data_IF_154148965328
#
_entry.id   IF_154148965328
#
_cell.length_a   1.000
_cell.length_b   1.000
_cell.length_c   1.000
_cell.angle_alpha   90.00
_cell.angle_beta   90.00
_cell.angle_gamma   90.00
#
_symmetry.space_group_name_H-M   'P 1'
#
loop_
_entity.id
_entity.type
_entity.pdbx_description
1 polymer ?
#
# COMPACT_ATOMS: atom_id res chain seq x y z
N UNK A 1 -7.33 27.74 9.16
CA UNK A 1 -7.22 26.79 7.80
C UNK A 1 -6.59 25.86 8.61
N UNK A 2 -7.24 24.54 8.37
CA UNK A 2 -6.66 23.61 8.86
C UNK A 2 -5.68 23.10 7.79
N UNK A 3 -4.84 22.51 7.63
CA UNK A 3 -4.00 22.49 6.51
C UNK A 3 -3.99 21.11 6.71
N UNK A 4 -5.07 20.91 5.48
CA UNK A 4 -4.89 19.01 4.77
C UNK A 4 -3.81 19.19 3.98
N UNK A 5 -2.77 20.00 3.40
CA UNK A 5 -1.45 19.97 3.19
C UNK A 5 -0.59 19.05 3.72
N UNK A 6 -0.70 19.60 5.28
CA UNK A 6 1.30 19.16 5.90
C UNK A 6 0.56 17.44 6.33
N UNK A 7 0.87 16.66 5.48
CA UNK A 7 1.32 15.11 6.20
C UNK A 7 1.89 13.88 5.38
N UNK A 8 2.42 12.91 5.88
CA UNK A 8 3.22 12.31 4.82
C UNK A 8 2.06 11.40 3.80
N UNK A 9 2.43 10.95 2.59
CA UNK A 9 1.41 10.14 1.67
C UNK A 9 0.40 9.34 2.53
N UNK A 10 1.41 8.32 3.97
CA UNK A 10 0.87 7.56 4.30
C UNK A 10 -0.25 7.99 5.14
N UNK A 11 0.15 9.11 5.88
CA UNK A 11 -0.71 9.89 6.83
C UNK A 11 -2.43 10.56 5.73
N UNK A 12 -1.95 10.54 4.66
CA UNK A 12 -3.24 10.84 3.81
C UNK A 12 -4.03 9.89 3.61
N UNK A 13 -3.43 8.95 3.18
CA UNK A 13 -4.07 7.14 2.73
C UNK A 13 -4.94 7.13 4.14
N UNK A 14 -4.38 6.95 4.94
CA UNK A 14 -5.32 6.94 6.15
C UNK A 14 -6.68 7.78 6.18
N UNK A 15 -6.27 8.72 6.22
CA UNK A 15 -7.41 9.94 6.49
C UNK A 15 -8.39 9.45 4.99
N UNK A 16 -8.42 9.40 3.86
CA UNK A 16 -8.87 8.88 3.00
C UNK A 16 -9.44 7.31 3.47
N UNK A 17 -8.94 6.66 3.85
CA UNK A 17 -9.16 5.15 4.39
C UNK A 17 -10.41 5.24 5.27
N UNK A 18 -10.25 6.56 6.28
CA UNK A 18 -11.07 5.93 7.37
C UNK A 18 -12.44 6.74 6.95
N UNK A 19 -12.03 7.43 6.37
CA UNK A 19 -13.49 8.74 5.13
C UNK A 19 -14.12 8.19 4.49
N UNK A 20 -13.74 6.94 3.90
CA UNK A 20 -14.35 6.43 2.62
C UNK A 20 -15.51 5.22 2.78
N UNK A 21 -15.97 5.42 1.97
CA UNK A 21 -17.37 4.11 2.17
C UNK A 21 -16.66 2.76 2.20
N UNK A 22 -16.84 2.00 3.23
CA UNK A 22 -16.65 1.11 3.76
C UNK A 22 -16.55 0.00 2.75
N UNK A 23 -17.50 -0.28 2.08
CA UNK A 23 -17.81 -1.48 0.94
C UNK A 23 -16.16 -1.28 -0.01
N UNK A 24 -15.60 0.08 -0.62
CA UNK A 24 -15.11 0.39 -1.40
C UNK A 24 -13.56 -0.11 -0.33
N UNK A 25 -13.31 0.11 0.48
CA UNK A 25 -12.66 0.14 1.56
C UNK A 25 -11.74 -1.62 1.53
N UNK A 26 -12.97 -2.15 2.00
CA UNK A 26 -12.61 -3.40 1.65
C UNK A 26 -12.56 -4.20 0.54
N UNK A 27 -13.07 -4.02 -0.78
CA UNK A 27 -12.78 -3.92 -1.93
C UNK A 27 -11.28 -3.93 -2.26
N UNK A 28 -10.76 -2.52 -2.32
CA UNK A 28 -9.47 -2.35 -2.19
C UNK A 28 -8.56 -2.87 -1.57
N UNK A 29 -8.41 -3.67 0.07
CA UNK A 29 -7.82 -4.48 0.69
C UNK A 29 -7.94 -5.99 0.30
N UNK A 30 -9.06 -6.37 -0.39
CA UNK A 30 -9.63 -7.43 -0.54
C UNK A 30 -8.37 -7.29 -1.60
N UNK A 31 -8.30 -6.74 -2.64
CA UNK A 31 -7.01 -6.49 -3.79
C UNK A 31 -5.72 -6.84 -3.20
N UNK A 32 -5.55 -5.85 -2.47
CA UNK A 32 -4.12 -6.03 -2.29
C UNK A 32 -3.60 -7.02 -1.24
N UNK A 33 -4.61 -8.30 -0.70
CA UNK A 33 -4.48 -9.13 0.41
C UNK A 33 -4.22 -10.35 -1.29
N UNK A 34 -5.18 -10.12 -2.26
CA UNK A 34 -4.66 -11.43 -3.18
C UNK A 34 -3.26 -11.08 -3.86
N UNK A 35 -2.57 -9.53 -4.21
CA UNK A 35 -2.17 -9.41 -4.57
C UNK A 35 -0.60 -9.85 -3.74
N UNK A 36 -0.68 -9.82 -2.49
CA UNK A 36 0.73 -10.25 -1.64
C UNK A 36 0.46 -11.47 -1.79
N UNK A 37 -0.39 -12.21 -1.63
CA UNK A 37 -0.69 -13.76 -1.33
C UNK A 37 0.13 -14.17 -3.05
N UNK A 38 -0.32 -13.73 -4.34
CA UNK A 38 0.16 -14.17 -5.43
C UNK A 38 1.85 -14.26 -5.18
N UNK A 39 2.49 -12.36 -4.83
CA UNK A 39 3.42 -12.10 -4.84
C UNK A 39 4.53 -13.61 -3.36
N UNK A 40 4.04 -13.54 -2.55
CA UNK A 40 4.47 -14.46 -1.34
C UNK A 40 4.44 -16.15 -2.17
N UNK A 41 3.73 -16.82 -2.81
CA UNK A 41 3.42 -17.80 -4.10
C UNK A 41 4.94 -17.90 -4.79
N UNK A 42 4.63 -16.82 -5.52
CA UNK A 42 5.52 -16.26 -6.66
C UNK A 42 6.83 -16.75 -5.96
N UNK A 43 7.29 -15.83 -4.73
CA UNK A 43 8.65 -15.76 -4.63
C UNK A 43 9.30 -17.55 -4.07
N UNK A 44 7.80 -17.93 -3.50
CA UNK A 44 8.27 -19.30 -2.77
C UNK A 44 9.01 -20.26 -3.64
N UNK A 45 7.90 -20.27 -5.13
CA UNK A 45 8.27 -21.05 -6.57
C UNK A 45 9.37 -20.75 -6.87
N UNK A 46 10.50 -19.43 -6.74
CA UNK A 46 11.49 -19.13 -7.65
C UNK A 46 12.69 -19.50 -6.30
N UNK A 47 12.37 -20.16 -5.18
CA UNK A 47 13.71 -20.40 -3.98
C UNK A 47 13.76 -19.13 -2.90
N UNK A 48 13.04 -17.98 -3.09
CA UNK A 48 12.89 -16.74 -2.42
C UNK A 48 12.28 -17.49 -0.87
N UNK A 49 12.99 -17.05 -0.06
CA UNK A 49 12.48 -17.05 1.66
C UNK A 49 11.94 -15.96 1.85
N UNK A 50 11.34 -16.06 3.47
CA UNK A 50 11.39 -15.01 3.89
C UNK A 50 12.13 -13.87 4.46
N UNK A 51 13.66 -14.85 4.63
CA UNK A 51 14.91 -14.04 5.59
C UNK A 51 15.34 -13.01 4.57
N UNK A 52 15.44 -13.61 2.89
CA UNK A 52 15.52 -13.01 1.69
C UNK A 52 14.71 -11.79 1.44
N UNK A 53 13.85 -11.75 1.75
CA UNK A 53 12.99 -10.36 1.46
C UNK A 53 12.86 -9.60 2.69
N UNK A 54 13.20 -10.11 4.12
CA UNK A 54 13.46 -9.00 5.49
C UNK A 54 14.70 -8.92 5.16
N UNK A 55 15.63 -9.10 4.36
CA UNK A 55 17.13 -8.62 4.34
C UNK A 55 16.74 -7.93 2.82
N UNK A 56 16.25 -8.11 2.16
CA UNK A 56 15.92 -6.68 1.52
C UNK A 56 15.15 -5.50 1.84
N UNK A 57 14.18 -5.66 2.33
CA UNK A 57 13.14 -5.03 2.81
C UNK A 57 14.68 -3.33 3.90
N UNK A 58 15.42 -4.75 4.53
CA UNK A 58 16.49 -3.85 5.61
C UNK A 58 17.73 -3.41 4.61
N UNK A 59 18.31 -3.72 3.37
CA UNK A 59 19.07 -3.41 2.39
C UNK A 59 18.51 -1.79 1.32
N UNK A 60 17.54 -1.98 1.23
CA UNK A 60 16.65 -1.23 -0.19
C UNK A 60 16.42 -0.15 0.57
N UNK A 61 16.01 0.39 1.94
CA UNK A 61 15.38 0.84 2.82
C UNK A 61 14.89 2.43 1.93
N UNK A 62 15.24 3.15 1.20
CA UNK A 62 14.42 4.37 0.35
C UNK A 62 14.29 3.97 -1.05
N UNK A 63 14.16 2.34 -1.54
CA UNK A 63 13.89 2.04 -2.61
C UNK A 63 12.46 1.54 -1.89
N UNK A 64 12.15 0.96 -0.64
CA UNK A 64 11.12 0.57 0.16
C UNK A 64 10.24 2.05 -0.01
N UNK A 65 10.99 2.69 1.10
CA UNK A 65 10.41 3.84 1.28
C UNK A 65 9.51 4.48 0.36
N UNK A 66 10.31 4.84 -1.15
CA UNK A 66 9.24 5.60 -2.48
C UNK A 66 8.60 4.86 -2.48
N UNK A 67 8.59 3.24 -2.97
CA UNK A 67 7.34 2.30 -3.44
C UNK A 67 6.51 2.53 -2.60
N UNK A 68 6.56 2.33 -1.09
CA UNK A 68 5.61 2.42 -0.26
C UNK A 68 4.85 3.91 -0.26
N UNK A 69 5.53 5.09 -0.28
CA UNK A 69 4.92 6.48 -1.18
C UNK A 69 4.07 6.36 -2.39
N UNK A 70 4.58 6.08 -3.06
CA UNK A 70 4.01 5.55 -4.22
C UNK A 70 2.49 4.56 -4.37
N UNK A 71 2.76 3.64 -3.40
CA UNK A 71 1.63 2.99 -3.63
C UNK A 71 0.58 3.22 -2.44
N UNK A 72 0.81 4.42 -1.61
CA UNK A 72 0.01 5.14 -0.91
C UNK A 72 -0.98 6.14 -1.94
N UNK A 73 -0.49 6.82 -2.70
CA UNK A 73 -0.36 7.69 -3.62
C UNK A 73 -1.61 7.29 -4.60
N UNK A 74 -0.81 6.21 -5.16
CA UNK A 74 -1.59 5.03 -6.09
C UNK A 74 -3.38 4.93 -5.45
N UNK A 75 -3.21 3.95 -4.31
CA UNK A 75 -4.71 3.40 -3.54
C UNK A 75 -5.60 4.81 -3.37
N UNK A 76 -5.05 5.79 -2.63
CA UNK A 76 -5.62 6.74 -2.15
C UNK A 76 -6.37 7.55 -3.70
N UNK A 77 -5.86 7.58 -5.07
CA UNK A 77 -6.37 7.70 -6.02
C UNK A 77 -7.74 6.58 -6.53
N UNK A 78 -7.55 5.46 -6.15
CA UNK A 78 -8.41 4.18 -6.38
C UNK A 78 -9.53 4.53 -5.82
N UNK A 79 -9.25 4.97 -4.20
CA UNK A 79 -10.64 4.79 -3.52
C UNK A 79 -11.49 6.24 -3.79
N UNK A 80 -10.99 7.31 -4.14
CA UNK A 80 -11.54 8.61 -4.71
C UNK A 80 -12.13 8.65 -5.79
N UNK A 81 -11.48 7.76 -6.70
CA UNK A 81 -12.25 7.66 -7.73
C UNK A 81 -13.68 6.97 -7.89
N UNK A 82 -13.48 5.98 -7.00
CA UNK A 82 -14.69 5.51 -6.50
C UNK A 82 -15.98 5.81 -5.96
N UNK A 83 -15.49 6.98 -5.08
CA UNK A 83 -16.77 7.64 -4.45
C UNK A 83 -16.52 9.01 -5.45
N UNK A 84 -16.53 9.75 -7.12
CA UNK A 84 -17.44 10.08 -7.69
C UNK A 84 -18.24 9.50 -8.42
#
# INVERSE_FOLDING_TARGET
MIDIFEGSARDKFYDILFNANAVLVKNEIDKIFEKFVALSELCERHGINEDEVANFVASEQDKIYNGLNDLYIGLSGEILSQNE
#
